data_IF_069530995607
#
_entry.id   IF_069530995607
#
_cell.length_a   1.000
_cell.length_b   1.000
_cell.length_c   1.000
_cell.angle_alpha   90.00
_cell.angle_beta   90.00
_cell.angle_gamma   90.00
#
_symmetry.space_group_name_H-M   'P 1'
#
loop_
_entity.id
_entity.type
_entity.pdbx_description
1 polymer ?
#
# COMPACT_ATOMS: atom_id res chain seq x y z
N UNK A 1 9.16 5.73 9.60
CA UNK A 1 9.87 7.16 8.58
C UNK A 1 9.69 7.89 9.92
N UNK A 2 10.06 9.23 10.03
CA UNK A 2 9.67 10.39 11.16
C UNK A 2 9.87 11.57 9.67
N UNK A 3 8.91 12.34 9.56
CA UNK A 3 9.02 13.89 8.89
C UNK A 3 10.04 14.59 9.80
N UNK A 4 10.57 15.37 9.08
CA UNK A 4 11.66 16.46 9.36
C UNK A 4 10.95 17.46 9.31
N UNK A 5 11.26 18.83 10.08
CA UNK A 5 10.53 20.27 10.03
C UNK A 5 10.47 20.81 8.65
N UNK A 6 10.72 19.87 7.41
CA UNK A 6 10.80 20.35 5.91
C UNK A 6 9.68 19.57 5.35
N UNK A 7 9.06 18.61 5.85
CA UNK A 7 8.40 17.91 5.05
C UNK A 7 8.92 16.42 4.56
N UNK A 8 9.99 16.39 4.97
CA UNK A 8 11.12 15.22 4.12
C UNK A 8 10.98 13.83 5.26
N UNK A 9 10.96 12.77 4.73
CA UNK A 9 10.85 11.99 5.25
C UNK A 9 12.52 11.41 5.41
N UNK A 10 13.24 10.95 6.96
CA UNK A 10 14.13 10.87 7.01
C UNK A 10 14.26 9.95 7.96
N UNK A 11 15.70 9.20 8.29
CA UNK A 11 15.54 7.67 8.84
C UNK A 11 16.03 8.41 10.35
N UNK A 12 15.04 8.17 10.92
CA UNK A 12 15.40 8.54 12.60
C UNK A 12 16.69 7.85 13.55
N UNK A 13 17.69 8.26 13.75
CA UNK A 13 18.81 7.62 13.95
C UNK A 13 19.51 8.26 15.78
N UNK A 14 19.07 7.38 16.55
CA UNK A 14 19.13 7.56 18.20
C UNK A 14 20.71 6.70 18.43
N UNK A 15 21.52 7.41 19.26
CA UNK A 15 22.37 6.72 19.48
C UNK A 15 23.34 6.23 18.34
N UNK A 16 23.23 6.29 17.55
CA UNK A 16 24.57 5.84 16.16
C UNK A 16 23.59 4.72 15.41
N UNK A 17 22.75 4.28 15.98
CA UNK A 17 21.76 3.19 15.28
C UNK A 17 20.46 3.82 14.67
N UNK A 18 20.05 3.14 13.77
CA UNK A 18 18.12 3.32 13.01
C UNK A 18 17.83 3.07 14.36
N UNK A 19 17.00 4.10 14.28
CA UNK A 19 15.09 3.87 15.33
C UNK A 19 14.64 2.90 14.59
N UNK A 20 14.37 1.34 14.97
CA UNK A 20 13.32 0.81 14.57
C UNK A 20 12.21 1.26 14.46
N UNK A 21 11.03 1.10 13.49
CA UNK A 21 9.87 1.56 13.66
C UNK A 21 9.52 0.07 13.53
N UNK A 22 8.47 0.12 14.96
CA UNK A 22 7.65 -1.03 15.53
C UNK A 22 6.53 -0.91 15.04
N UNK A 23 6.25 0.13 14.63
CA UNK A 23 4.55 0.02 13.46
C UNK A 23 4.97 -0.53 12.41
N UNK A 24 3.66 -1.10 11.78
CA UNK A 24 3.55 -1.81 10.39
C UNK A 24 3.41 -0.81 9.61
N UNK A 25 3.76 0.50 9.72
CA UNK A 25 3.26 1.44 8.59
C UNK A 25 4.27 1.51 7.81
N UNK A 26 6.02 1.19 7.92
CA UNK A 26 6.38 0.74 6.36
C UNK A 26 6.31 -0.39 5.47
N UNK A 27 5.95 -1.28 6.38
CA UNK A 27 5.23 -2.22 5.33
C UNK A 27 3.96 -2.35 4.83
N UNK A 28 3.24 -1.77 5.39
CA UNK A 28 1.80 -1.38 5.09
C UNK A 28 1.82 -0.35 3.43
N UNK A 29 2.97 0.93 3.71
CA UNK A 29 3.07 1.74 2.86
C UNK A 29 3.70 0.43 1.66
N UNK A 30 4.92 -0.42 1.70
CA UNK A 30 6.03 -1.00 0.56
C UNK A 30 4.80 -1.27 0.03
N UNK A 31 4.18 -2.54 1.04
CA UNK A 31 2.66 -3.48 0.16
C UNK A 31 1.48 -2.41 -0.73
N UNK A 32 1.44 -1.15 0.13
CA UNK A 32 0.41 -0.50 -0.89
C UNK A 32 0.82 -0.17 -2.49
N UNK A 33 2.09 1.00 -2.33
CA UNK A 33 2.24 1.52 -2.93
C UNK A 33 3.44 1.22 -4.03
N UNK A 34 4.09 -0.33 -4.20
CA UNK A 34 5.00 -0.99 -5.22
C UNK A 34 3.83 -1.52 -6.08
N UNK A 35 4.64 -1.26 -7.31
CA UNK A 35 3.60 -1.82 -8.65
C UNK A 35 3.27 -3.76 -8.51
N UNK A 36 2.62 -4.68 -7.73
CA UNK A 36 2.62 -5.90 -8.57
C UNK A 36 2.56 -5.99 -9.99
N UNK A 37 2.79 -7.35 -10.32
CA UNK A 37 2.47 -7.69 -11.90
C UNK A 37 1.40 -7.77 -12.04
N UNK A 38 0.68 -7.13 -13.32
CA UNK A 38 -0.35 -7.33 -13.58
C UNK A 38 -1.01 -8.67 -14.35
N UNK A 39 -1.71 -9.48 -14.77
CA UNK A 39 -1.79 -10.31 -15.88
C UNK A 39 -2.44 -9.42 -17.32
N UNK A 40 -2.68 -10.24 -18.33
CA UNK A 40 -2.71 -9.17 -19.48
C UNK A 40 -4.39 -8.76 -19.62
N UNK A 41 -4.91 -9.63 -19.18
CA UNK A 41 -6.32 -9.21 -19.26
C UNK A 41 -7.00 -8.30 -18.25
N UNK A 42 -6.24 -8.11 -17.03
CA UNK A 42 -6.02 -6.74 -16.12
C UNK A 42 -5.96 -5.52 -17.00
N UNK A 43 -5.19 -5.29 -17.82
CA UNK A 43 -5.06 -4.05 -18.49
C UNK A 43 -5.87 -3.64 -19.13
N UNK A 44 -5.50 -2.39 -19.49
CA UNK A 44 -6.43 -1.53 -19.96
C UNK A 44 -5.96 -1.69 -21.99
N UNK A 45 -6.71 -1.91 -23.30
CA UNK A 45 -6.56 -1.89 -24.32
C UNK A 45 -5.20 -1.28 -24.33
N UNK A 46 -4.64 -0.67 -24.38
CA UNK A 46 -3.83 0.42 -24.82
C UNK A 46 -2.87 0.12 -24.21
N UNK A 47 -2.14 -0.39 -22.60
CA UNK A 47 -1.73 -0.43 -22.31
C UNK A 47 -1.25 -1.62 -22.41
N UNK A 48 0.41 -1.86 -22.21
CA UNK A 48 1.24 -2.67 -22.83
C UNK A 48 2.51 -3.31 -21.57
N UNK A 49 2.66 -2.62 -20.71
CA UNK A 49 3.45 -2.60 -19.73
C UNK A 49 2.58 -3.10 -18.31
N UNK A 50 2.80 -4.51 -18.27
CA UNK A 50 2.24 -5.24 -16.94
C UNK A 50 3.08 -4.85 -15.62
N UNK A 51 4.28 -3.70 -15.65
CA UNK A 51 4.80 -3.40 -14.21
C UNK A 51 5.48 -4.87 -13.44
N UNK A 52 5.38 -4.43 -12.41
CA UNK A 52 6.23 -5.45 -11.30
C UNK A 52 7.45 -4.66 -11.00
N UNK A 53 7.64 -5.12 -9.73
CA UNK A 53 8.98 -4.90 -8.97
C UNK A 53 10.20 -6.13 -9.67
N UNK A 54 10.98 -5.10 -9.91
CA UNK A 54 12.30 -6.04 -10.45
C UNK A 54 12.67 -7.26 -9.58
N UNK A 55 12.65 -7.23 -8.18
CA UNK A 55 12.91 -8.17 -7.40
C UNK A 55 12.18 -9.85 -7.36
N UNK A 56 10.37 -9.13 -7.92
CA UNK A 56 9.66 -10.62 -7.76
C UNK A 56 10.28 -11.41 -8.39
N UNK A 57 11.26 -11.67 -9.52
CA UNK A 57 12.18 -12.41 -10.11
C UNK A 57 12.80 -13.98 -9.38
N UNK A 58 13.44 -12.66 -8.00
CA UNK A 58 14.09 -13.56 -7.58
C UNK A 58 13.17 -14.11 -5.90
N UNK A 59 11.97 -13.51 -6.10
CA UNK A 59 10.76 -14.33 -4.87
C UNK A 59 10.38 -15.36 -5.71
N UNK A 60 9.88 -15.70 -6.57
CA UNK A 60 9.08 -16.62 -7.82
C UNK A 60 10.65 -17.72 -7.47
N UNK A 61 11.89 -17.57 -7.55
CA UNK A 61 13.19 -18.70 -7.37
C UNK A 61 12.82 -19.74 -6.06
N UNK A 62 12.58 -18.57 -5.05
CA UNK A 62 12.16 -18.84 -3.72
C UNK A 62 10.71 -19.76 -3.42
N UNK A 63 10.09 -19.33 -4.13
CA UNK A 63 8.61 -20.41 -4.21
C UNK A 63 7.49 -19.35 -4.30
N UNK A 64 7.54 -17.97 -3.37
CA UNK A 64 6.35 -16.95 -3.36
C UNK A 64 6.13 -16.41 -4.89
N UNK A 65 4.82 -17.08 -5.10
CA UNK A 65 3.84 -16.37 -6.33
C UNK A 65 3.22 -15.08 -6.32
N UNK A 66 3.60 -15.13 -5.05
CA UNK A 66 2.71 -13.60 -4.51
C UNK A 66 3.27 -12.15 -5.00
N UNK A 67 4.56 -12.51 -5.22
CA UNK A 67 5.22 -10.99 -4.99
C UNK A 67 5.01 -9.95 -3.86
N UNK A 68 5.70 -8.39 -4.19
CA UNK A 68 5.34 -7.44 -3.49
C UNK A 68 4.96 -6.37 -3.74
N UNK A 69 3.49 -5.72 -3.76
CA UNK A 69 3.02 -4.84 -4.09
C UNK A 69 1.50 -4.90 -4.07
N UNK A 70 0.80 -4.19 -4.86
CA UNK A 70 -0.36 -4.11 -5.18
C UNK A 70 -1.00 -3.75 -6.54
N UNK A 71 -2.47 -3.69 -7.13
CA UNK A 71 -2.74 -3.48 -8.51
C UNK A 71 -2.89 -1.79 -8.58
N UNK A 72 -3.45 -1.24 -7.46
CA UNK A 72 -3.77 0.21 -7.28
C UNK A 72 -3.37 0.96 -8.26
N UNK A 73 -2.17 0.99 -9.15
CA UNK A 73 -1.96 1.40 -10.06
C UNK A 73 -2.71 1.39 -11.67
N UNK A 74 -3.42 0.36 -11.42
CA UNK A 74 -4.14 -0.14 -12.36
C UNK A 74 -5.17 0.88 -12.51
N UNK A 75 -5.86 1.61 -11.52
CA UNK A 75 -6.63 2.57 -11.03
C UNK A 75 -6.24 4.15 -11.62
N UNK A 76 -4.94 4.34 -11.99
CA UNK A 76 -4.53 4.91 -12.35
C UNK A 76 -5.35 5.49 -13.64
N UNK A 77 -5.66 7.17 -14.46
CA UNK A 77 -6.52 7.05 -15.29
C UNK A 77 -8.24 6.21 -15.59
N UNK A 78 -8.31 5.87 -14.37
CA UNK A 78 -9.93 5.65 -14.23
C UNK A 78 -10.78 6.72 -13.99
N UNK A 79 -12.18 6.98 -14.74
CA UNK A 79 -12.84 7.64 -14.26
C UNK A 79 -13.41 7.54 -12.84
N UNK A 80 -13.87 8.49 -11.92
CA UNK A 80 -14.17 7.90 -10.87
C UNK A 80 -15.70 7.68 -10.46
N UNK A 81 -15.56 6.45 -10.53
CA UNK A 81 -16.76 5.20 -10.24
C UNK A 81 -16.73 4.97 -8.87
N UNK A 82 -18.12 4.48 -8.54
CA UNK A 82 -18.20 3.97 -7.47
C UNK A 82 -17.50 2.41 -7.21
N UNK A 83 -17.48 1.80 -9.17
CA UNK A 83 -16.44 0.34 -8.92
C UNK A 83 -15.05 0.51 -8.75
N UNK A 84 -14.89 1.67 -8.83
CA UNK A 84 -13.33 2.10 -8.57
C UNK A 84 -12.98 2.10 -7.84
N UNK A 85 -13.96 2.52 -6.51
CA UNK A 85 -13.58 2.58 -4.94
C UNK A 85 -13.28 0.63 -4.36
N UNK A 86 -14.50 0.41 -5.09
CA UNK A 86 -14.56 -1.01 -4.35
C UNK A 86 -13.21 -1.76 -5.13
N UNK A 87 -12.54 -1.76 -6.02
CA UNK A 87 -11.56 -1.99 -7.04
C UNK A 87 -10.76 -2.02 -5.83
N UNK A 88 -10.59 -0.78 -5.29
CA UNK A 88 -9.23 0.08 -4.63
C UNK A 88 -9.24 -0.53 -3.63
N UNK A 89 -10.53 -1.14 -2.92
CA UNK A 89 -10.27 -1.86 -1.26
C UNK A 89 -9.80 -2.88 -2.11
N UNK A 90 -10.27 -3.21 -2.89
CA UNK A 90 -10.05 -5.20 -2.89
C UNK A 90 -8.29 -5.10 -3.44
N UNK A 91 -7.92 -4.54 -4.12
CA UNK A 91 -6.53 -4.34 -4.35
C UNK A 91 -5.45 -4.22 -3.23
N UNK A 92 -6.09 -2.67 -1.92
CA UNK A 92 -5.44 -2.99 -1.47
C UNK A 92 -5.16 -3.64 -0.24
N UNK A 93 -6.77 -4.80 0.68
CA UNK A 93 -7.02 -5.15 0.60
C UNK A 93 -5.97 -7.15 0.90
N UNK A 94 -5.80 -7.31 -0.94
CA UNK A 94 -4.89 -8.37 -1.22
C UNK A 94 -3.79 -7.94 -1.03
N UNK A 95 -3.01 -6.78 -1.06
CA UNK A 95 -1.81 -6.54 -0.93
C UNK A 95 -1.32 -6.80 0.42
N UNK A 96 -2.39 -6.78 1.34
CA UNK A 96 -1.99 -6.85 3.01
C UNK A 96 -2.48 -8.07 3.51
N UNK A 97 -2.94 -8.61 2.61
CA UNK A 97 -3.55 -10.18 3.11
C UNK A 97 -2.25 -10.88 3.77
N UNK A 98 -1.43 -10.91 3.31
CA UNK A 98 0.10 -11.42 3.81
C UNK A 98 0.19 -10.84 5.79
N UNK A 99 0.36 -9.97 5.52
CA UNK A 99 -0.10 -9.83 7.24
C UNK A 99 -1.04 -10.50 8.13
N UNK A 100 -1.44 -11.08 7.73
CA UNK A 100 -2.50 -12.51 8.33
C UNK A 100 -1.90 -13.52 7.85
N UNK A 101 -1.53 -13.78 6.79
CA UNK A 101 -0.89 -15.42 6.64
C UNK A 101 0.20 -15.80 7.57
N UNK A 102 1.02 -13.91 7.78
CA UNK A 102 2.33 -14.05 8.76
C UNK A 102 1.94 -13.92 10.23
N UNK A 103 0.64 -14.24 10.48
CA UNK A 103 -0.15 -14.11 12.09
C UNK A 103 0.56 -12.69 12.42
N UNK A 104 1.42 -11.91 11.92
CA UNK A 104 1.43 -10.39 12.52
C UNK A 104 0.22 -9.43 12.95
N UNK A 105 -1.14 -9.26 11.71
CA UNK A 105 -2.41 -8.70 12.21
C UNK A 105 -3.35 -10.20 12.38
N UNK A 106 -4.12 -9.90 12.89
CA UNK A 106 -5.30 -10.43 13.29
C UNK A 106 -6.92 -9.99 12.29
N UNK A 107 -6.54 -9.15 11.65
CA UNK A 107 -7.58 -8.49 10.71
C UNK A 107 -6.99 -6.89 10.50
N UNK A 108 -7.51 -7.24 8.84
CA UNK A 108 -7.08 -5.41 8.10
C UNK A 108 -8.52 -5.27 7.07
N UNK A 109 -8.73 -3.96 8.08
CA UNK A 109 -10.04 -3.46 6.84
C UNK A 109 -9.38 -2.10 6.01
N UNK A 110 -9.91 -1.86 5.03
CA UNK A 110 -9.35 -0.89 4.16
C UNK A 110 -11.15 -0.28 3.50
N UNK A 111 -11.09 0.78 3.60
CA UNK A 111 -12.23 1.63 2.95
C UNK A 111 -11.49 2.39 2.22
N UNK A 112 -11.96 2.83 0.60
CA UNK A 112 -11.42 3.81 -0.11
C UNK A 112 -12.81 4.79 -0.34
N UNK A 113 -12.55 6.02 -0.17
CA UNK A 113 -12.81 7.53 -0.82
C UNK A 113 -12.90 8.20 -1.57
N UNK A 114 -13.23 8.89 -2.62
CA UNK A 114 -13.33 10.16 -3.13
C UNK A 114 -13.47 11.54 -2.82
N UNK A 115 -12.72 12.05 -1.61
CA UNK A 115 -12.73 13.60 -1.25
C UNK A 115 -12.68 14.68 -1.98
N UNK A 116 -12.44 14.36 -3.13
CA UNK A 116 -12.17 15.29 -3.99
C UNK A 116 -12.02 14.80 -5.43
N UNK A 117 -12.33 15.30 -6.90
CA UNK A 117 -12.15 15.06 -8.40
C UNK A 117 -10.60 14.78 -8.40
N UNK A 118 -10.31 13.43 -8.61
CA UNK A 118 -8.95 13.16 -9.21
C UNK A 118 -7.90 12.76 -7.83
N UNK A 119 -8.71 12.49 -7.01
CA UNK A 119 -7.97 11.80 -5.37
C UNK A 119 -8.87 10.50 -5.18
N UNK A 120 -8.09 9.42 -4.63
CA UNK A 120 -8.75 8.11 -4.16
C UNK A 120 -7.86 9.04 -2.43
N UNK A 121 -8.90 8.46 -1.62
CA UNK A 121 -8.15 8.36 -0.24
C UNK A 121 -8.59 6.80 0.36
N UNK A 122 -7.72 6.35 0.98
CA UNK A 122 -7.30 5.35 1.22
C UNK A 122 -6.83 5.11 2.79
N UNK A 123 -7.97 4.50 3.63
CA UNK A 123 -8.14 4.25 4.84
C UNK A 123 -7.55 2.81 5.45
N UNK A 124 -6.79 2.28 5.96
CA UNK A 124 -6.28 1.56 6.00
C UNK A 124 -6.04 0.77 7.87
N UNK A 125 -6.92 -0.19 8.38
CA UNK A 125 -6.33 0.07 9.72
C UNK A 125 -6.11 -1.67 10.14
N UNK A 126 -5.11 -1.59 10.84
CA UNK A 126 -4.54 -3.29 10.90
C UNK A 126 -4.86 -3.23 12.78
N UNK A 127 -4.95 -4.33 12.53
CA UNK A 127 -4.73 -4.79 14.11
C UNK A 127 -4.55 -5.88 14.38
N UNK A 128 -3.24 -5.78 15.13
CA UNK A 128 -2.35 -6.33 15.43
C UNK A 128 -2.87 -7.69 16.06
N UNK A 129 -1.98 -8.94 16.19
CA UNK A 129 -1.81 -10.18 16.31
C UNK A 129 -1.02 -10.35 17.05
N UNK A 130 -1.18 -9.60 19.12
CA UNK A 130 -0.54 -9.80 19.90
C UNK A 130 -1.05 -10.12 21.06
N UNK A 131 -0.38 -11.23 21.61
CA UNK A 131 -0.82 -12.06 22.89
C UNK A 131 -1.05 -10.67 23.62
N UNK A 132 -0.56 -9.86 24.21
CA UNK A 132 -0.95 -8.59 25.52
C UNK A 132 -1.09 -7.46 25.36
N UNK A 133 -1.45 -6.95 23.89
CA UNK A 133 -2.01 -5.61 23.30
C UNK A 133 -2.72 -5.35 22.21
N UNK A 134 -3.99 -5.60 22.30
CA UNK A 134 -4.56 -5.06 20.69
C UNK A 134 -3.75 -3.61 20.21
N UNK A 135 -3.05 -3.78 19.73
CA UNK A 135 -2.79 -2.31 18.99
C UNK A 135 -3.29 -2.14 17.86
N UNK A 136 -4.26 -0.98 17.62
CA UNK A 136 -4.43 -0.65 16.32
C UNK A 136 -3.97 0.32 15.73
N UNK A 137 -3.31 0.11 14.39
CA UNK A 137 -2.64 1.17 13.89
C UNK A 137 -3.95 1.03 12.62
N UNK A 138 -4.10 2.99 12.66
CA UNK A 138 -4.93 3.56 11.44
C UNK A 138 -4.47 4.73 10.52
N UNK A 139 -3.99 4.39 9.37
CA UNK A 139 -3.10 5.50 8.96
C UNK A 139 -4.54 5.54 7.12
N UNK A 140 -3.92 6.66 6.82
CA UNK A 140 -4.67 7.22 5.63
C UNK A 140 -3.85 8.14 4.49
N UNK A 141 -4.09 7.52 3.47
CA UNK A 141 -3.38 8.04 2.08
C UNK A 141 -4.39 8.66 1.01
N UNK A 142 -3.47 9.53 0.76
CA UNK A 142 -4.40 9.93 -0.51
C UNK A 142 -3.45 9.82 -1.94
N UNK A 143 -4.30 9.52 -2.75
CA UNK A 143 -3.65 8.76 -4.29
C UNK A 143 -4.29 9.97 -5.13
N UNK A 144 -3.66 10.61 -5.46
CA UNK A 144 -3.97 11.20 -7.31
C UNK A 144 -4.11 10.69 -8.21
N UNK A 145 -5.01 10.33 -8.93
CA UNK A 145 -5.30 9.46 -9.58
C UNK A 145 -4.62 9.73 -11.64
N UNK A 146 -4.67 11.37 -11.22
CA UNK A 146 -4.58 12.19 -12.79
C UNK A 146 -2.91 12.66 -12.73
N UNK A 147 -2.30 11.89 -11.63
CA UNK A 147 -1.18 12.06 -11.84
C UNK A 147 0.18 10.92 -11.97
N UNK A 148 1.20 11.04 -12.72
CA UNK A 148 1.87 9.81 -12.59
C UNK A 148 2.57 9.36 -11.03
N UNK A 149 2.84 10.63 -10.37
CA UNK A 149 3.46 10.61 -8.85
C UNK A 149 2.18 10.60 -7.73
N UNK A 150 2.81 9.51 -6.90
CA UNK A 150 1.93 9.32 -5.49
C UNK A 150 2.09 10.21 -4.76
N UNK A 151 1.35 11.48 -3.72
CA UNK A 151 1.18 12.03 -3.09
C UNK A 151 1.05 11.64 -1.89
N UNK A 152 1.77 11.20 -1.38
CA UNK A 152 1.49 10.85 0.30
C UNK A 152 1.61 11.88 1.21
N UNK A 153 0.14 12.52 1.82
CA UNK A 153 -0.81 13.11 2.50
C UNK A 153 -0.24 12.40 3.83
N UNK A 154 0.24 11.76 4.91
CA UNK A 154 0.02 11.13 6.22
C UNK A 154 -1.43 12.08 6.76
N UNK A 155 -2.37 12.06 7.04
CA UNK A 155 -3.15 12.06 7.74
C UNK A 155 -2.92 11.62 9.29
N UNK A 156 -2.55 12.28 10.20
CA UNK A 156 -2.44 12.45 11.53
C UNK A 156 -3.88 11.93 12.17
#
# INVERSE_FOLDING_TARGET
MAQNEQGLFDLPVQRGNLVGDNSLGTEIMVSLFTDVRAEKDELPPECRDLRGWWADALLFLQGDEQGIGSKLWLLRRQKQLESVLVQAETYARSALQWLINEGLASAVSVTAENPVQGMLALKVSVTRASPSVVQRVTDAWMINLTETDVTMMGVV
#
